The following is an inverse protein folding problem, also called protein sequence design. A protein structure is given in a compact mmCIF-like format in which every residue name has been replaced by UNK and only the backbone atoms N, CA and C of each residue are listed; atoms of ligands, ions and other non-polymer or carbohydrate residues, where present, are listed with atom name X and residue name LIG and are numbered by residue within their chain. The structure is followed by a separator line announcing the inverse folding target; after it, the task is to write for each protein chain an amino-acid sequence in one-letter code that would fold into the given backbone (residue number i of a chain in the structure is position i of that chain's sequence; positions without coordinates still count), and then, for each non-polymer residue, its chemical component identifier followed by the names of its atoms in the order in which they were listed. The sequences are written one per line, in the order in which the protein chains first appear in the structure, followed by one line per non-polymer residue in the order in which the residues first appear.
data_IF_592804086373
#
_entry.id   IF_592804086373
#
_cell.length_a   1.000
_cell.length_b   1.000
_cell.length_c   1.000
_cell.angle_alpha   90.00
_cell.angle_beta   90.00
_cell.angle_gamma   90.00
#
_symmetry.space_group_name_H-M   'P 1'
#
loop_
_entity.id
_entity.type
_entity.pdbx_description
1 polymer ?
#
# COMPACT_ATOMS: atom_id res chain seq x y z
N UNK A 1 -24.06 -4.40 3.93
CA UNK A 1 -24.26 -5.60 5.86
C UNK A 1 -25.40 -6.35 5.08
N UNK A 2 -25.66 -7.65 5.07
CA UNK A 2 -26.69 -8.65 4.83
C UNK A 2 -27.74 -8.71 6.30
N UNK A 3 -28.93 -8.37 6.91
CA UNK A 3 -29.78 -8.80 7.77
C UNK A 3 -29.11 -9.46 8.88
N UNK A 4 -28.08 -10.48 8.81
CA UNK A 4 -27.82 -11.36 9.40
C UNK A 4 -26.60 -10.10 10.88
N UNK A 5 -26.12 -9.32 9.69
CA UNK A 5 -24.68 -8.20 10.56
C UNK A 5 -25.40 -6.95 10.98
N UNK A 6 -26.71 -6.59 10.55
CA UNK A 6 -27.14 -5.30 11.05
C UNK A 6 -27.69 -5.32 12.56
N UNK A 7 -27.20 -4.00 12.62
CA UNK A 7 -26.87 -3.59 14.17
C UNK A 7 -26.18 -4.41 15.34
N UNK A 8 -24.97 -4.87 14.53
CA UNK A 8 -24.20 -6.34 15.58
C UNK A 8 -22.74 -5.61 16.04
N UNK A 9 -22.24 -4.63 14.90
CA UNK A 9 -21.07 -4.04 15.24
C UNK A 9 -21.32 -2.88 16.24
N UNK A 10 -20.46 -2.67 17.50
CA UNK A 10 -20.05 -1.07 18.22
C UNK A 10 -19.83 0.08 17.43
N UNK A 11 -19.23 -0.39 16.22
CA UNK A 11 -18.65 0.71 14.88
C UNK A 11 -19.72 1.15 14.19
N UNK A 12 -21.24 0.56 14.81
CA UNK A 12 -22.23 1.32 13.55
C UNK A 12 -22.05 0.48 12.36
N UNK A 13 -22.91 0.94 11.30
CA UNK A 13 -22.95 0.61 9.58
C UNK A 13 -21.42 -0.01 9.20
N UNK A 14 -20.34 0.63 9.50
CA UNK A 14 -19.28 0.45 8.79
C UNK A 14 -18.66 -0.52 9.93
N UNK A 15 -18.92 -1.28 10.94
CA UNK A 15 -18.80 -2.26 11.58
C UNK A 15 -18.91 -3.67 10.61
N UNK A 16 -20.64 -3.26 10.65
CA UNK A 16 -21.21 -4.16 10.34
C UNK A 16 -21.01 -5.21 9.22
N UNK A 17 -20.80 -4.05 8.69
CA UNK A 17 -20.11 -4.43 7.02
C UNK A 17 -18.42 -5.45 7.22
N UNK A 18 -17.88 -4.50 7.99
CA UNK A 18 -16.18 -5.58 8.27
C UNK A 18 -16.54 -6.34 9.07
N UNK A 19 -17.54 -6.94 9.79
CA UNK A 19 -17.67 -8.36 10.51
C UNK A 19 -18.16 -9.38 10.08
N UNK A 20 -19.19 -8.56 8.16
CA UNK A 20 -19.72 -9.78 7.41
C UNK A 20 -18.52 -10.31 6.51
N UNK A 21 -17.40 -8.93 6.22
CA UNK A 21 -16.28 -9.31 5.31
C UNK A 21 -15.36 -10.00 6.12
N UNK A 22 -15.15 -10.10 7.70
CA UNK A 22 -14.06 -11.26 8.57
C UNK A 22 -14.69 -12.51 8.38
N UNK A 23 -15.93 -12.81 8.90
CA UNK A 23 -17.00 -13.87 8.57
C UNK A 23 -16.76 -14.78 7.54
N UNK A 24 -17.04 -13.64 6.03
CA UNK A 24 -16.62 -14.32 4.83
C UNK A 24 -15.76 -14.74 4.52
N UNK A 25 -14.52 -13.98 5.22
CA UNK A 25 -12.91 -14.62 4.88
C UNK A 25 -13.24 -15.97 5.57
N UNK A 26 -13.97 -16.30 6.69
CA UNK A 26 -13.75 -17.27 7.22
C UNK A 26 -13.98 -18.72 6.47
N UNK A 27 -15.16 -18.07 6.18
CA UNK A 27 -16.18 -18.95 5.38
C UNK A 27 -15.00 -20.15 4.33
N UNK A 28 -14.19 -18.98 3.60
CA UNK A 28 -13.38 -18.77 2.70
C UNK A 28 -12.18 -19.95 2.96
N UNK A 29 -11.73 -19.55 4.00
CA UNK A 29 -10.34 -20.69 4.89
C UNK A 29 -11.01 -22.14 5.60
N UNK A 30 -12.12 -22.15 5.75
CA UNK A 30 -12.90 -22.95 6.18
C UNK A 30 -13.59 -23.87 5.09
N UNK A 31 -13.85 -23.63 3.88
CA UNK A 31 -13.65 -24.39 2.96
C UNK A 31 -11.88 -24.82 2.60
N UNK A 32 -11.17 -24.52 2.20
CA UNK A 32 -10.01 -24.56 2.53
C UNK A 32 -10.07 -25.60 2.77
N UNK A 33 -9.86 -25.87 4.02
CA UNK A 33 -9.81 -26.58 4.99
C UNK A 33 -9.86 -27.90 4.92
N UNK A 34 -11.41 -27.95 5.16
CA UNK A 34 -12.72 -28.58 4.88
C UNK A 34 -12.26 -29.86 3.56
N UNK A 35 -11.76 -29.12 2.40
CA UNK A 35 -11.57 -29.66 1.10
C UNK A 35 -10.17 -30.26 1.16
N UNK A 36 -9.06 -29.69 2.44
CA UNK A 36 -8.11 -30.30 2.69
C UNK A 36 -7.11 -29.51 1.48
N UNK A 37 -7.87 -28.59 0.70
CA UNK A 37 -6.64 -27.80 -0.16
C UNK A 37 -5.52 -26.66 0.59
N UNK A 38 -5.77 -26.24 1.95
CA UNK A 38 -5.26 -25.89 2.67
C UNK A 38 -3.56 -25.27 2.97
N UNK A 39 -2.77 -26.14 2.42
CA UNK A 39 -1.57 -26.40 2.43
C UNK A 39 -1.21 -26.20 1.00
N UNK A 40 -2.18 -26.52 -0.22
CA UNK A 40 -1.56 -26.24 -1.16
C UNK A 40 -2.16 -24.73 -1.86
N UNK A 41 -2.70 -24.06 -1.11
CA UNK A 41 -3.30 -22.21 -1.43
C UNK A 41 -2.84 -21.12 -0.70
N UNK A 42 -2.54 -20.30 -1.67
CA UNK A 42 -1.60 -19.20 -0.94
C UNK A 42 -2.88 -18.42 -0.26
N UNK A 43 -3.39 -17.59 0.25
CA UNK A 43 -4.17 -16.39 0.28
C UNK A 43 -3.32 -15.23 0.75
N UNK A 44 -3.71 -13.92 0.30
CA UNK A 44 -3.60 -13.13 0.61
C UNK A 44 -4.62 -12.10 0.40
N UNK A 45 -4.99 -11.26 1.87
CA UNK A 45 -5.81 -10.15 2.20
C UNK A 45 -5.29 -9.04 2.28
N UNK A 46 -6.13 -8.34 1.47
CA UNK A 46 -5.50 -6.41 1.73
C UNK A 46 -6.37 -5.52 1.09
N UNK A 47 -6.38 -4.25 1.21
CA UNK A 47 -6.88 -3.55 0.38
C UNK A 47 -6.24 -2.90 -0.51
N UNK A 48 -7.33 -1.79 -1.88
CA UNK A 48 -6.80 -1.12 -2.51
C UNK A 48 -6.00 0.33 -2.12
N UNK A 49 -6.81 1.07 -0.85
CA UNK A 49 -6.45 2.24 -0.17
C UNK A 49 -6.65 2.11 0.64
N UNK A 50 -6.56 3.28 1.48
CA UNK A 50 -6.50 3.67 2.89
C UNK A 50 -7.96 3.94 2.77
N UNK A 51 -8.46 4.40 4.16
CA UNK A 51 -10.28 4.48 4.66
C UNK A 51 -10.85 5.91 3.86
N UNK A 52 -11.64 6.01 3.69
CA UNK A 52 -12.50 7.09 3.07
C UNK A 52 -12.60 7.93 4.52
N UNK A 53 -11.90 9.15 5.16
CA UNK A 53 -12.23 9.82 6.25
C UNK A 53 -13.21 10.41 6.51
N UNK A 54 -13.31 11.35 5.15
CA UNK A 54 -14.50 12.28 4.70
C UNK A 54 -15.99 11.65 5.29
N UNK A 55 -16.33 10.32 5.75
CA UNK A 55 -17.00 9.53 5.74
C UNK A 55 -17.68 9.73 7.11
N UNK A 56 -16.26 10.01 8.23
CA UNK A 56 -16.21 10.01 9.43
C UNK A 56 -16.90 8.71 10.00
N UNK A 57 -17.72 8.51 10.77
CA UNK A 57 -18.08 7.16 11.85
C UNK A 57 -18.49 6.44 10.45
N UNK A 58 -19.42 6.54 9.40
CA UNK A 58 -18.75 5.73 8.08
C UNK A 58 -18.20 5.04 7.25
N UNK A 59 -16.81 5.94 7.48
CA UNK A 59 -15.26 5.32 7.16
C UNK A 59 -14.72 4.38 8.26
N UNK A 60 -13.37 3.74 7.64
CA UNK A 60 -12.60 3.28 8.01
C UNK A 60 -11.49 4.22 9.10
N UNK A 61 -10.50 3.39 9.52
CA UNK A 61 -9.74 4.16 10.02
C UNK A 61 -8.17 4.03 9.78
N UNK A 62 -7.49 5.12 9.59
CA UNK A 62 -5.91 4.67 9.34
C UNK A 62 -5.04 4.33 10.58
N UNK A 63 -5.64 4.54 11.63
CA UNK A 63 -4.92 4.25 12.91
C UNK A 63 -4.01 5.37 13.40
N UNK A 64 -2.74 5.21 13.51
CA UNK A 64 -1.72 6.08 14.16
C UNK A 64 -1.41 6.90 12.51
N UNK A 65 -1.58 6.33 11.64
CA UNK A 65 -1.31 6.88 10.42
C UNK A 65 -2.33 8.29 10.08
N UNK A 66 -0.97 8.92 8.90
CA UNK A 66 -1.52 10.24 9.14
C UNK A 66 -2.23 10.21 7.57
N UNK A 67 -3.61 10.74 7.55
CA UNK A 67 -5.07 11.05 6.37
C UNK A 67 -5.49 9.73 5.97
N UNK A 68 -5.72 9.79 4.90
CA UNK A 68 -6.85 8.35 3.88
C UNK A 68 -6.75 8.63 2.70
N UNK A 69 -7.47 8.31 2.33
CA UNK A 69 -8.05 7.92 0.82
C UNK A 69 -7.43 8.65 -0.19
N UNK A 70 -6.96 8.81 -0.75
CA UNK A 70 -6.68 10.33 -2.12
C UNK A 70 -5.30 11.29 -1.50
N UNK A 71 -4.70 10.97 -0.19
CA UNK A 71 -3.43 11.54 -0.26
C UNK A 71 -2.30 10.19 -0.54
N UNK A 72 -1.43 11.08 -0.56
CA UNK A 72 0.19 10.06 -0.15
C UNK A 72 0.75 10.06 0.92
N UNK A 73 0.26 10.51 1.75
CA UNK A 73 0.67 10.22 3.26
C UNK A 73 0.26 8.81 3.74
N UNK A 74 0.85 8.39 4.61
CA UNK A 74 1.24 6.63 4.99
C UNK A 74 -0.68 6.22 5.29
N UNK A 75 -1.64 7.03 6.16
CA UNK A 75 -2.90 6.34 6.04
C UNK A 75 -3.48 6.53 4.09
N UNK A 76 -2.64 6.67 3.57
CA UNK A 76 -3.97 6.81 2.30
C UNK A 76 -3.24 5.47 1.43
N UNK A 77 -1.80 5.17 1.41
CA UNK A 77 -1.81 3.88 0.64
C UNK A 77 -0.84 3.08 1.34
N UNK A 78 -0.86 2.85 3.34
CA UNK A 78 -0.44 1.78 3.66
C UNK A 78 -1.52 0.86 4.08
N UNK A 79 -0.97 -0.36 3.46
CA UNK A 79 -2.62 -1.39 3.84
C UNK A 79 -2.53 -2.26 4.54
N UNK A 80 -3.28 -3.04 5.55
CA UNK A 80 -3.25 -4.16 6.06
C UNK A 80 -3.08 -5.21 4.85
N UNK A 81 -1.98 -6.28 5.12
CA UNK A 81 -1.68 -7.13 4.34
C UNK A 81 -1.49 -8.19 4.92
N UNK A 82 -2.15 -9.54 5.04
CA UNK A 82 -2.04 -10.65 5.56
C UNK A 82 -1.79 -11.75 4.36
N UNK A 83 -0.01 -12.44 4.39
CA UNK A 83 -0.23 -13.85 3.62
C UNK A 83 -0.56 -15.06 4.79
N UNK A 84 -1.16 -15.80 4.05
CA UNK A 84 -1.31 -17.30 4.87
C UNK A 84 -1.18 -18.30 3.79
N UNK A 85 -0.38 -19.31 4.33
CA UNK A 85 0.00 -20.41 3.61
C UNK A 85 0.53 -21.45 4.76
N UNK A 86 -0.74 -22.74 4.94
CA UNK A 86 0.02 -23.90 6.13
C UNK A 86 1.07 -24.48 5.65
N UNK A 87 2.26 -24.59 6.03
CA UNK A 87 3.18 -25.60 6.10
C UNK A 87 4.26 -24.69 5.27
N UNK A 88 3.99 -23.44 4.64
CA UNK A 88 5.06 -22.93 3.54
C UNK A 88 5.56 -21.81 4.40
N UNK A 89 4.54 -21.06 5.08
CA UNK A 89 4.62 -19.59 5.43
C UNK A 89 4.85 -20.10 7.58
N UNK A 90 5.45 -19.18 7.59
CA UNK A 90 5.87 -19.59 9.26
C UNK A 90 4.63 -18.41 9.96
N UNK A 91 4.08 -18.43 11.05
CA UNK A 91 3.45 -17.57 11.33
C UNK A 91 4.83 -16.44 12.39
N UNK A 92 4.13 -14.80 11.53
CA UNK A 92 5.16 -13.84 12.53
C UNK A 92 4.66 -12.58 11.88
N UNK A 93 5.06 -11.41 12.26
CA UNK A 93 4.83 -10.24 11.59
C UNK A 93 6.56 -9.90 11.16
N UNK A 94 6.42 -9.72 9.49
CA UNK A 94 7.18 -9.03 8.76
C UNK A 94 7.04 -7.47 8.86
N UNK A 95 8.64 -6.42 8.81
CA UNK A 95 8.18 -5.16 8.45
C UNK A 95 8.89 -5.02 7.89
N UNK A 96 9.24 -5.60 6.72
CA UNK A 96 10.39 -5.53 5.45
C UNK A 96 8.69 -4.84 4.29
N UNK A 97 9.38 -3.67 3.31
CA UNK A 97 8.90 -3.18 2.48
C UNK A 97 7.84 -4.46 1.85
N UNK A 98 6.46 -4.13 1.33
CA UNK A 98 6.37 -4.96 0.37
C UNK A 98 5.56 -3.81 -0.57
N UNK A 99 4.60 -4.63 -1.75
CA UNK A 99 3.27 -3.21 -2.32
C UNK A 99 2.51 -4.79 -2.75
N UNK A 100 1.27 -3.78 -3.61
CA UNK A 100 0.31 -4.70 -3.70
C UNK A 100 0.94 -5.03 -5.67
N UNK A 101 1.88 -3.88 -5.68
CA UNK A 101 2.51 -4.67 -7.29
C UNK A 101 3.14 -5.77 -7.60
N UNK A 102 3.63 -6.21 -6.41
CA UNK A 102 4.41 -7.10 -5.92
C UNK A 102 3.69 -8.41 -6.19
N UNK A 103 2.23 -8.52 -5.73
CA UNK A 103 1.57 -9.95 -5.92
C UNK A 103 1.50 -10.75 -7.48
N UNK A 104 2.14 -9.88 -8.39
CA UNK A 104 2.10 -10.57 -9.94
C UNK A 104 3.41 -11.78 -9.83
N UNK A 105 4.74 -11.04 -9.41
CA UNK A 105 5.96 -11.63 -9.39
C UNK A 105 6.23 -12.75 -8.15
N UNK A 106 5.39 -12.43 -7.49
CA UNK A 106 5.37 -13.26 -6.15
C UNK A 106 4.14 -14.79 -6.49
N UNK A 107 3.29 -14.65 -7.14
CA UNK A 107 2.51 -14.96 -7.66
C UNK A 107 3.01 -16.37 -8.82
N UNK A 108 3.69 -15.42 -9.95
CA UNK A 108 4.21 -16.17 -10.92
C UNK A 108 5.52 -17.17 -10.37
N UNK A 109 6.12 -16.88 -8.98
CA UNK A 109 7.34 -17.57 -8.57
C UNK A 109 7.07 -18.85 -8.30
N UNK A 110 5.77 -18.61 -7.24
CA UNK A 110 5.07 -19.60 -6.33
C UNK A 110 4.30 -20.69 -7.21
N UNK A 111 3.32 -20.04 -8.81
CA UNK A 111 3.25 -21.15 -9.63
C UNK A 111 4.26 -21.57 -10.50
N UNK A 112 5.61 -21.07 -10.54
CA UNK A 112 6.46 -21.57 -11.81
C UNK A 112 6.32 -21.07 -12.88
N UNK A 113 5.48 -19.82 -12.90
CA UNK A 113 4.99 -18.89 -14.14
C UNK A 113 6.25 -18.21 -14.27
N UNK A 114 6.30 -17.29 -15.65
CA UNK A 114 7.14 -16.04 -15.79
C UNK A 114 7.01 -14.70 -15.80
N UNK A 115 7.09 -13.83 -15.45
CA UNK A 115 6.93 -12.69 -15.54
C UNK A 115 7.02 -12.49 -17.09
N UNK A 116 6.32 -11.04 -17.42
CA UNK A 116 6.57 -10.55 -18.51
C UNK A 116 8.37 -9.57 -18.62
N UNK A 117 9.02 -10.18 -19.68
CA UNK A 117 9.77 -9.86 -20.56
C UNK A 117 10.39 -8.92 -21.25
N UNK A 118 8.84 -8.64 -21.69
CA UNK A 118 9.02 -7.41 -23.02
C UNK A 118 9.40 -5.76 -22.51
N UNK A 119 8.55 -5.49 -20.87
CA UNK A 119 8.98 -4.71 -19.99
C UNK A 119 9.75 -4.26 -18.88
N UNK A 120 10.06 -3.25 -18.93
CA UNK A 120 10.33 -2.71 -17.16
C UNK A 120 9.36 -3.09 -16.26
N UNK A 121 9.24 -3.90 -15.23
CA UNK A 121 8.18 -4.51 -14.13
C UNK A 121 8.72 -3.85 -13.06
N UNK A 122 7.94 -3.02 -12.26
CA UNK A 122 7.73 -2.62 -10.73
C UNK A 122 7.93 -3.78 -9.66
N UNK A 123 6.87 -4.75 -10.34
CA UNK A 123 6.95 -5.88 -9.28
C UNK A 123 8.01 -6.73 -8.83
N UNK A 124 8.41 -7.28 -7.98
CA UNK A 124 9.50 -8.03 -7.61
C UNK A 124 8.60 -8.93 -6.91
N UNK A 125 9.47 -9.95 -6.59
CA UNK A 125 9.42 -11.37 -5.74
C UNK A 125 9.59 -11.58 -4.39
N UNK A 126 8.05 -11.71 -3.76
CA UNK A 126 8.31 -11.49 -1.73
C UNK A 126 8.28 -12.74 -1.74
N UNK A 127 8.56 -13.97 -2.18
CA UNK A 127 8.68 -15.31 -2.02
C UNK A 127 9.83 -14.91 -0.92
N UNK A 128 10.72 -15.03 -0.85
CA UNK A 128 11.99 -14.99 -0.04
C UNK A 128 11.69 -14.48 1.32
N UNK A 129 11.16 -13.53 1.58
CA UNK A 129 10.73 -13.04 3.19
C UNK A 129 9.69 -13.74 3.46
N UNK A 130 8.68 -13.90 2.53
CA UNK A 130 7.70 -14.94 2.84
C UNK A 130 8.18 -16.26 3.27
N UNK A 131 8.60 -16.81 2.91
CA UNK A 131 9.13 -17.97 2.48
C UNK A 131 10.20 -18.42 3.79
N UNK A 132 10.93 -17.09 4.76
CA UNK A 132 12.21 -17.23 5.80
C UNK A 132 13.36 -17.42 4.95
N UNK A 133 13.32 -17.48 3.77
CA UNK A 133 14.56 -17.95 2.91
C UNK A 133 16.22 -16.36 2.82
N UNK A 134 15.25 -15.13 2.95
CA UNK A 134 15.83 -14.08 2.92
C UNK A 134 14.80 -12.89 2.93
N UNK A 135 15.31 -11.85 2.64
CA UNK A 135 14.68 -10.83 3.03
C UNK A 135 13.38 -10.31 1.97
N UNK A 136 12.60 -9.20 1.90
CA UNK A 136 12.55 -8.42 1.06
C UNK A 136 13.29 -8.17 -0.18
N UNK A 137 13.04 -8.12 -1.37
CA UNK A 137 14.07 -7.68 -2.56
C UNK A 137 13.58 -6.21 -2.29
N UNK A 138 12.04 -5.65 -1.98
CA UNK A 138 11.65 -4.02 -2.11
C UNK A 138 12.40 -3.36 -1.32
N UNK A 139 13.30 -2.25 -1.68
CA UNK A 139 13.53 -1.20 -0.45
C UNK A 139 13.15 0.01 -0.73
N UNK A 140 12.15 0.02 -2.01
CA UNK A 140 11.70 1.48 -2.09
C UNK A 140 10.65 1.72 -3.20
N UNK A 141 9.59 2.32 -2.26
CA UNK A 141 7.91 2.74 -3.19
C UNK A 141 7.93 4.17 -3.78
N UNK A 142 7.52 4.44 -4.46
CA UNK A 142 6.73 5.60 -5.39
C UNK A 142 5.62 5.78 -4.88
N UNK A 143 5.14 6.72 -4.71
CA UNK A 143 4.03 6.89 -4.36
C UNK A 143 3.45 8.37 -5.23
N UNK A 144 2.08 8.32 -6.12
CA UNK A 144 1.78 8.54 -7.13
C UNK A 144 0.26 9.32 -7.18
N UNK A 145 0.16 10.54 -7.07
CA UNK A 145 -1.44 11.25 -7.10
C UNK A 145 -1.45 11.52 -8.36
N UNK A 146 -2.31 11.19 -9.44
CA UNK A 146 -2.60 11.06 -10.59
C UNK A 146 -1.54 10.92 -11.31
N UNK A 147 -1.05 11.98 -12.44
CA UNK A 147 0.57 12.16 -12.82
C UNK A 147 1.70 12.29 -11.94
N UNK A 148 1.84 12.41 -11.05
CA UNK A 148 2.58 13.20 -10.71
C UNK A 148 3.50 12.59 -9.57
N UNK A 149 4.63 11.96 -9.01
CA UNK A 149 4.94 11.59 -7.97
C UNK A 149 5.39 12.72 -7.12
N UNK A 150 4.44 12.23 -6.04
CA UNK A 150 4.31 12.99 -4.94
C UNK A 150 5.53 12.85 -3.42
N UNK A 151 5.73 11.29 -3.35
CA UNK A 151 6.73 10.88 -2.56
C UNK A 151 7.46 9.74 -3.16
N UNK A 152 8.82 9.50 -2.73
CA UNK A 152 9.19 8.19 -2.35
C UNK A 152 9.52 7.86 -1.00
N UNK A 153 9.69 6.69 -1.00
CA UNK A 153 10.43 5.94 0.48
C UNK A 153 11.75 5.08 -0.06
N UNK A 154 12.47 5.23 0.90
CA UNK A 154 13.47 3.95 0.64
C UNK A 154 13.94 3.82 2.12
N UNK A 155 13.96 2.51 2.52
CA UNK A 155 14.22 2.05 3.91
C UNK A 155 12.80 2.60 5.11
N UNK A 156 13.26 2.90 6.05
CA UNK A 156 12.44 3.78 7.09
C UNK A 156 11.92 5.03 6.53
N UNK A 157 13.20 5.86 5.61
CA UNK A 157 12.58 7.19 5.08
C UNK A 157 11.96 7.50 4.00
N UNK A 158 10.89 8.33 4.42
CA UNK A 158 9.96 8.97 3.56
C UNK A 158 10.12 10.54 2.97
N UNK A 159 10.45 10.76 1.57
CA UNK A 159 10.22 12.36 0.99
C UNK A 159 9.35 12.57 0.64
N UNK A 160 8.28 14.08 1.01
CA UNK A 160 7.49 14.44 0.29
C UNK A 160 8.08 15.42 -0.70
N UNK A 161 7.81 15.37 -2.01
CA UNK A 161 8.28 16.62 -3.09
C UNK A 161 7.07 17.72 -3.39
N UNK A 162 5.57 16.45 -3.18
CA UNK A 162 4.47 17.47 -2.96
C UNK A 162 3.98 16.74 -2.05
N UNK A 163 2.64 17.63 -1.20
CA UNK A 163 1.90 17.22 -0.69
C UNK A 163 0.43 17.73 -0.47
N UNK A 164 -0.78 16.91 -0.52
CA UNK A 164 -2.50 17.20 -0.62
C UNK A 164 -3.14 16.37 0.14
N UNK A 165 -3.63 17.40 1.19
CA UNK A 165 -4.35 16.07 2.21
C UNK A 165 -5.69 15.90 1.63
N UNK A 166 -6.55 15.22 2.21
CA UNK A 166 -8.03 14.83 1.96
C UNK A 166 -8.60 15.58 2.63
N UNK A 167 -8.50 15.69 3.66
CA UNK A 167 -9.19 16.09 4.54
C UNK A 167 -8.49 16.96 5.82
N UNK A 168 -9.23 18.41 6.00
CA UNK A 168 -8.81 19.51 6.35
C UNK A 168 -8.68 20.54 4.65
N UNK A 169 -7.23 21.07 4.90
CA UNK A 169 -5.95 21.73 4.26
C UNK A 169 -6.31 20.69 2.91
N UNK A 170 -7.39 21.11 2.03
CA UNK A 170 -6.71 20.25 0.81
C UNK A 170 -6.14 20.46 -0.61
N UNK A 171 -5.80 21.63 -0.11
CA UNK A 171 -4.32 22.24 -1.01
C UNK A 171 -3.28 21.65 -1.65
N UNK A 172 -2.77 21.54 -2.48
CA UNK A 172 -1.71 20.93 -3.02
C UNK A 172 -0.30 22.12 -2.80
N UNK A 173 0.40 21.20 -1.83
CA UNK A 173 2.12 22.22 -1.77
C UNK A 173 3.27 21.57 -2.29
N UNK A 174 3.96 22.09 -3.23
CA UNK A 174 5.37 21.92 -3.49
C UNK A 174 6.50 22.01 -2.36
N UNK A 175 7.37 21.15 -2.13
CA UNK A 175 8.29 21.61 -1.55
C UNK A 175 10.03 21.30 -2.14
N UNK A 176 10.37 22.38 -1.94
CA UNK A 176 12.32 22.18 -2.43
C UNK A 176 12.88 23.34 -1.24
N UNK A 177 13.49 21.98 -0.20
CA UNK A 177 13.74 20.79 -0.04
C UNK A 177 12.42 19.78 -0.13
N UNK A 178 12.49 18.91 -0.43
CA UNK A 178 11.61 17.76 -0.11
C UNK A 178 11.07 17.96 1.45
N UNK A 179 9.85 17.81 1.98
CA UNK A 179 9.87 17.31 3.30
C UNK A 179 10.63 15.69 3.68
N UNK A 180 11.36 15.37 4.86
CA UNK A 180 11.55 13.94 5.12
C UNK A 180 11.15 13.63 6.57
N UNK A 181 10.55 12.62 6.61
CA UNK A 181 10.33 11.35 7.59
C UNK A 181 11.20 10.39 7.93
N UNK A 182 11.55 9.91 9.30
CA UNK A 182 11.48 8.98 9.20
C UNK A 182 10.17 7.65 10.09
N UNK A 183 10.32 6.78 9.39
CA UNK A 183 8.63 6.21 9.63
C UNK A 183 8.58 5.13 10.26
N UNK A 184 10.22 4.65 10.70
CA UNK A 184 10.17 3.61 12.26
C UNK A 184 9.90 4.63 13.73
N UNK A 185 10.34 5.98 13.47
CA UNK A 185 9.99 6.49 14.61
C UNK A 185 8.99 7.78 14.87
N UNK A 186 8.61 7.84 12.98
CA UNK A 186 7.33 8.72 13.10
C UNK A 186 6.55 8.33 11.86
N UNK A 187 5.74 7.28 12.28
CA UNK A 187 5.23 6.31 11.10
C UNK A 187 3.95 7.35 10.96
N UNK A 188 3.56 8.69 11.69
CA UNK A 188 2.48 9.90 11.68
C UNK A 188 3.29 10.70 10.85
N UNK A 189 4.21 10.86 10.77
CA UNK A 189 4.42 11.92 9.61
C UNK A 189 4.49 13.51 9.88
N UNK A 190 4.49 13.54 11.26
CA UNK A 190 4.62 15.20 11.79
C UNK A 190 5.49 15.34 12.24
N UNK A 191 7.07 14.89 12.18
CA UNK A 191 8.34 15.89 12.63
C UNK A 191 9.29 15.84 11.27
N UNK A 192 8.77 16.86 10.46
CA UNK A 192 10.01 17.21 9.62
C UNK A 192 11.21 17.33 9.96
N UNK A 193 12.46 16.10 9.52
CA UNK A 193 14.12 16.09 9.66
C UNK A 193 14.72 15.88 8.37
N UNK A 194 13.79 16.97 7.40
CA UNK A 194 14.90 17.22 6.23
C UNK A 194 16.39 17.90 6.27
N UNK A 195 16.26 19.47 6.88
CA UNK A 195 17.04 19.80 6.98
C UNK A 195 18.38 19.43 8.09
N UNK A 196 18.05 17.88 8.80
CA UNK A 196 19.41 17.27 9.56
C UNK A 196 19.68 15.85 8.51
N UNK A 197 19.37 16.05 7.40
CA UNK A 197 19.48 14.37 6.87
C UNK A 197 19.80 15.05 5.06
N UNK A 198 20.71 15.80 4.56
CA UNK A 198 20.45 16.44 3.92
C UNK A 198 21.40 15.08 2.63
N UNK A 199 21.99 14.20 3.35
CA UNK A 199 22.58 13.16 2.77
C UNK A 199 21.40 11.96 2.07
N UNK A 200 20.12 11.84 3.28
CA UNK A 200 19.35 10.97 2.55
C UNK A 200 18.41 11.62 1.56
N UNK A 201 18.50 13.10 1.93
CA UNK A 201 17.76 13.95 0.50
C UNK A 201 18.08 13.52 -0.49
N UNK A 202 19.87 13.67 -0.57
CA UNK A 202 20.11 13.65 -2.00
C UNK A 202 20.37 12.24 -2.82
N UNK A 203 20.21 10.95 -1.34
CA UNK A 203 20.40 9.38 -2.11
C UNK A 203 18.61 9.04 -2.62
N UNK A 204 17.59 9.81 -2.33
CA UNK A 204 16.68 9.96 -2.39
C UNK A 204 15.94 10.71 -4.05
N UNK A 205 17.03 12.25 -4.01
CA UNK A 205 16.93 12.67 -5.48
C UNK A 205 17.49 12.22 -6.03
N UNK A 206 18.12 10.63 -6.43
CA UNK A 206 19.24 10.14 -6.51
C UNK A 206 18.00 9.20 -7.69
N UNK A 207 17.50 7.97 -6.55
CA UNK A 207 16.60 7.84 -6.85
C UNK A 207 14.91 8.23 -7.72
N UNK A 208 14.81 9.11 -7.36
CA UNK A 208 13.58 10.09 -8.19
C UNK A 208 14.34 10.38 -9.69
N UNK A 209 15.59 10.94 -10.14
CA UNK A 209 16.30 11.10 -11.40
C UNK A 209 16.19 9.74 -12.18
N UNK A 210 16.60 8.89 -11.43
CA UNK A 210 16.57 7.33 -11.89
C UNK A 210 14.99 6.58 -12.44
N UNK A 211 13.91 6.68 -11.45
CA UNK A 211 12.60 6.11 -12.05
C UNK A 211 12.52 6.89 -13.08
N UNK A 212 12.48 8.25 -13.29
CA UNK A 212 11.98 9.88 -13.93
C UNK A 212 12.87 9.29 -15.31
N UNK A 213 14.22 9.10 -15.13
CA UNK A 213 14.58 8.87 -16.84
C UNK A 213 13.89 7.43 -17.21
N UNK A 214 13.29 6.79 -16.32
CA UNK A 214 13.03 5.39 -17.55
C UNK A 214 11.66 5.26 -17.56
N UNK A 215 10.89 6.34 -17.01
CA UNK A 215 9.59 6.21 -17.39
C UNK A 215 9.32 6.96 -18.55
N UNK A 216 8.05 6.24 -19.12
CA UNK A 216 7.53 6.17 -20.39
C UNK A 216 6.07 6.56 -20.11
N UNK A 217 5.55 7.64 -20.07
CA UNK A 217 3.97 7.99 -19.76
C UNK A 217 3.18 7.20 -20.84
N UNK A 218 2.39 6.22 -20.61
CA UNK A 218 1.24 5.77 -21.37
C UNK A 218 0.16 6.59 -21.20
N UNK A 219 -0.37 6.72 -22.53
CA UNK A 219 -1.83 7.67 -22.69
C UNK A 219 -2.61 7.75 -21.71
N UNK A 220 -3.02 9.07 -21.63
CA UNK A 220 -4.54 9.20 -20.55
C UNK A 220 -5.42 8.76 -20.79
N UNK A 221 -5.93 7.43 -20.41
CA UNK A 221 -7.12 6.22 -20.67
C UNK A 221 -8.60 7.17 -19.90
N UNK A 222 -8.20 8.42 -18.82
CA UNK A 222 -9.11 8.99 -18.41
C UNK A 222 -9.19 10.60 -18.65
N UNK A 223 -9.01 10.77 -19.34
CA UNK A 223 -8.38 12.15 -20.52
C UNK A 223 -10.00 11.83 -21.59
N UNK A 224 -10.10 11.05 -22.31
CA UNK A 224 -11.33 10.51 -22.74
C UNK A 224 -12.66 10.39 -22.53
N UNK A 225 -12.34 10.22 -21.03
CA UNK A 225 -13.79 9.44 -20.06
C UNK A 225 -14.51 10.77 -19.40
N UNK A 226 -13.52 11.70 -18.24
CA UNK A 226 -13.91 12.48 -17.96
C UNK A 226 -14.12 14.03 -18.91
N UNK A 227 -15.37 14.66 -18.64
CA UNK A 227 -15.36 15.75 -19.39
C UNK A 227 -14.54 16.56 -19.16
N UNK A 228 -13.59 17.14 -19.98
CA UNK A 228 -12.60 18.14 -19.39
C UNK A 228 -13.47 19.00 -18.66
N UNK A 229 -13.44 19.71 -17.47
CA UNK A 229 -14.29 20.61 -16.91
C UNK A 229 -13.77 22.35 -17.54
N UNK A 230 -14.47 22.63 -18.02
CA UNK A 230 -14.25 24.16 -18.70
C UNK A 230 -13.97 25.14 -17.30
#
# INVERSE_FOLDING_TARGET
RSPEFEGKSARGLYGDVIEEIDWSVGQVLDTLRETKLAKRTLVLFTSDNGPWLIFDLHGGSAGLLRDGKGSTFEGGMREPAIWWWPGMIKPGVVTEIGSTLDVLATACEMAGAKVPSDRIMDSVDLSPVLLGTGPSPRDTMFYYHSRHLFAIRQGAFKAHFRTKATVGDRKEYQHDPPLLYNLEHDPSEKYDIAAKHPDVIAGIMTLRREHESKMIEGEDQLARRIPQSK
#
